data_IF_367028549297
#
_entry.id   IF_367028549297
#
_cell.length_a   1.000
_cell.length_b   1.000
_cell.length_c   1.000
_cell.angle_alpha   90.00
_cell.angle_beta   90.00
_cell.angle_gamma   90.00
#
_symmetry.space_group_name_H-M   'P 1'
#
loop_
_entity.id
_entity.type
_entity.pdbx_description
1 polymer ?
#
# COMPACT_ATOMS: atom_id res chain seq x y z
N UNK A 1 -71.99 24.02 -6.49
CA UNK A 1 -72.40 22.81 -5.23
C UNK A 1 -71.52 22.88 -4.36
N UNK A 2 -71.35 23.32 -3.42
CA UNK A 2 -72.18 23.21 -2.24
C UNK A 2 -71.82 21.37 -1.60
N UNK A 3 -71.04 21.74 -0.59
CA UNK A 3 -71.26 22.52 0.90
C UNK A 3 -70.73 21.52 1.79
N UNK A 4 -70.02 22.33 2.86
CA UNK A 4 -70.84 22.05 4.60
C UNK A 4 -70.44 20.24 5.26
N UNK A 5 -69.81 20.28 6.20
CA UNK A 5 -69.49 21.42 7.69
C UNK A 5 -69.69 20.30 8.72
N UNK A 6 -68.53 20.01 9.18
CA UNK A 6 -69.50 19.58 10.76
C UNK A 6 -68.65 20.09 11.98
N UNK A 7 -68.85 21.19 12.27
CA UNK A 7 -68.01 21.26 13.93
C UNK A 7 -68.80 20.23 14.98
N UNK A 8 -67.91 20.26 15.98
CA UNK A 8 -67.79 19.37 16.82
C UNK A 8 -66.94 20.48 18.44
N UNK A 9 -67.82 20.42 19.20
CA UNK A 9 -66.87 21.89 20.10
C UNK A 9 -66.96 20.97 21.50
N UNK A 10 -66.31 21.21 22.43
CA UNK A 10 -66.21 20.96 23.64
C UNK A 10 -64.71 19.70 24.27
N UNK A 11 -64.29 19.56 25.26
CA UNK A 11 -64.45 20.76 26.65
C UNK A 11 -63.01 21.09 27.28
N UNK A 12 -62.94 22.21 28.25
CA UNK A 12 -62.40 22.80 28.81
C UNK A 12 -61.48 22.28 30.00
N UNK A 13 -60.49 22.21 30.43
CA UNK A 13 -59.52 23.01 31.89
C UNK A 13 -60.18 21.98 33.04
N UNK A 14 -58.94 21.69 33.49
CA UNK A 14 -57.90 22.45 34.71
C UNK A 14 -57.10 21.56 34.76
N UNK A 15 -55.67 22.30 36.22
CA UNK A 15 -54.88 21.88 35.89
C UNK A 15 -54.20 20.87 36.94
N UNK A 16 -52.61 20.07 37.09
CA UNK A 16 -52.08 19.99 38.32
C UNK A 16 -51.23 18.93 37.96
N UNK A 17 -49.62 19.30 38.56
CA UNK A 17 -48.41 18.48 38.85
C UNK A 17 -47.67 18.14 37.67
N UNK A 18 -46.77 19.31 38.33
CA UNK A 18 -45.07 19.42 37.94
C UNK A 18 -44.60 17.78 38.41
N UNK A 19 -44.47 16.89 37.83
CA UNK A 19 -43.39 16.13 38.71
C UNK A 19 -42.40 15.80 37.45
N UNK A 20 -41.27 16.85 37.71
CA UNK A 20 -40.15 17.27 36.82
C UNK A 20 -38.81 15.64 37.31
N UNK A 21 -39.35 14.95 36.49
CA UNK A 21 -38.09 13.90 36.35
C UNK A 21 -37.42 13.94 35.80
N UNK A 22 -36.47 14.12 36.42
CA UNK A 22 -34.77 14.37 35.87
C UNK A 22 -34.15 13.01 34.75
N UNK A 23 -34.54 12.95 33.52
CA UNK A 23 -34.28 12.18 32.81
C UNK A 23 -32.92 12.33 32.92
N UNK A 24 -31.60 11.51 33.55
CA UNK A 24 -30.60 11.61 33.42
C UNK A 24 -30.38 10.26 31.62
N UNK A 25 -30.07 11.35 30.33
CA UNK A 25 -29.84 9.99 29.27
C UNK A 25 -28.62 9.66 29.94
N UNK A 26 -28.72 8.36 29.85
CA UNK A 26 -27.66 7.58 29.82
C UNK A 26 -26.68 7.19 28.84
N UNK A 27 -25.82 8.01 28.67
CA UNK A 27 -25.09 8.14 27.56
C UNK A 27 -24.25 6.69 27.75
N UNK A 28 -24.94 5.65 27.36
CA UNK A 28 -24.40 4.31 27.14
C UNK A 28 -22.98 4.01 26.92
N UNK A 29 -22.05 3.87 27.92
CA UNK A 29 -20.87 3.45 27.99
C UNK A 29 -20.51 2.13 26.89
N UNK A 30 -21.57 1.99 26.09
CA UNK A 30 -21.30 0.82 24.97
C UNK A 30 -20.54 1.40 23.70
N UNK A 31 -20.32 2.39 23.30
CA UNK A 31 -19.45 2.62 22.03
C UNK A 31 -17.88 2.80 22.73
N UNK A 32 -17.65 3.17 23.73
CA UNK A 32 -16.12 3.16 24.32
C UNK A 32 -15.44 1.63 24.38
N UNK A 33 -16.19 0.22 24.49
CA UNK A 33 -15.71 -0.47 24.65
C UNK A 33 -15.64 -1.36 23.08
N UNK A 34 -16.49 -0.97 22.37
CA UNK A 34 -16.15 -1.60 20.79
C UNK A 34 -14.60 -0.65 20.10
N UNK A 35 -14.58 0.60 20.45
CA UNK A 35 -13.38 1.42 19.58
C UNK A 35 -12.27 0.85 20.57
N UNK A 36 -12.29 0.37 21.89
CA UNK A 36 -10.48 -0.17 22.62
C UNK A 36 -10.85 -1.24 21.86
N UNK A 37 -11.51 -2.13 21.51
CA UNK A 37 -11.46 -4.00 21.48
C UNK A 37 -10.99 -3.49 19.76
N UNK A 38 -11.10 -2.74 18.95
CA UNK A 38 -10.76 -2.23 17.68
C UNK A 38 -9.36 -1.76 17.44
N UNK A 39 -9.29 -0.91 18.60
CA UNK A 39 -7.75 -0.52 19.20
C UNK A 39 -6.85 -1.71 19.02
N UNK A 40 -7.24 -2.31 19.76
CA UNK A 40 -6.81 -3.64 20.72
C UNK A 40 -6.22 -4.82 19.64
N UNK A 41 -7.31 -4.77 18.53
CA UNK A 41 -6.86 -5.64 17.52
C UNK A 41 -6.08 -5.15 16.47
N UNK A 42 -6.45 -4.04 16.44
CA UNK A 42 -4.86 -3.24 15.44
C UNK A 42 -3.85 -2.99 15.96
N UNK A 43 -3.47 -2.84 17.66
CA UNK A 43 -2.03 -2.98 18.10
C UNK A 43 -1.75 -4.41 18.14
N UNK A 44 -2.27 -5.37 18.05
CA UNK A 44 -1.76 -6.76 17.54
C UNK A 44 -1.80 -7.00 16.28
N UNK A 45 -1.98 -6.54 15.36
CA UNK A 45 -2.03 -6.65 14.11
C UNK A 45 -0.75 -6.35 13.32
N UNK A 46 -0.46 -4.97 14.25
CA UNK A 46 0.71 -3.99 14.88
C UNK A 46 1.84 -4.87 15.11
N UNK A 47 1.98 -5.05 15.90
CA UNK A 47 2.94 -6.02 16.87
C UNK A 47 3.30 -7.43 15.87
N UNK A 48 2.07 -8.33 15.62
CA UNK A 48 2.59 -8.89 14.41
C UNK A 48 3.34 -8.86 13.27
N UNK A 49 3.20 -7.49 12.37
CA UNK A 49 3.51 -6.99 11.46
C UNK A 49 5.02 -6.79 11.77
N UNK A 50 5.50 -5.90 12.68
CA UNK A 50 6.91 -5.88 13.10
C UNK A 50 7.41 -6.81 13.10
N UNK A 51 7.15 -8.46 13.80
CA UNK A 51 7.48 -9.31 13.78
C UNK A 51 8.09 -10.26 12.53
N UNK A 52 7.16 -10.44 11.74
CA UNK A 52 6.48 -10.62 10.15
C UNK A 52 7.92 -10.05 9.54
N UNK A 53 8.04 -8.65 9.91
CA UNK A 53 8.96 -7.64 8.98
C UNK A 53 10.44 -8.19 9.42
N UNK A 54 11.29 -8.12 10.95
CA UNK A 54 11.84 -8.89 11.19
C UNK A 54 12.28 -10.22 10.72
N UNK A 55 11.65 -11.23 10.57
CA UNK A 55 11.63 -12.71 10.11
C UNK A 55 12.09 -12.25 8.60
N UNK A 56 11.82 -11.25 7.80
CA UNK A 56 12.04 -11.19 6.37
C UNK A 56 13.24 -10.30 6.04
N UNK A 57 14.21 -10.09 7.05
CA UNK A 57 15.82 -9.35 6.48
C UNK A 57 16.75 -10.66 7.02
N UNK A 58 16.17 -11.48 7.37
CA UNK A 58 17.58 -12.44 7.75
C UNK A 58 17.62 -13.61 6.55
N UNK A 59 16.99 -13.43 5.90
CA UNK A 59 17.37 -14.67 4.31
C UNK A 59 17.68 -13.86 3.31
N UNK A 60 18.64 -13.05 3.11
CA UNK A 60 19.31 -12.39 2.32
C UNK A 60 21.15 -12.66 2.69
N UNK A 61 21.49 -13.87 2.05
CA UNK A 61 22.59 -14.50 1.23
C UNK A 61 22.69 -15.93 1.02
N UNK A 62 21.66 -16.29 0.25
CA UNK A 62 22.59 -17.62 -0.49
C UNK A 62 23.14 -17.71 -2.08
N UNK A 63 23.97 -16.87 -1.81
CA UNK A 63 25.11 -16.09 -2.99
C UNK A 63 26.26 -17.32 -3.14
N UNK A 64 26.44 -18.16 -2.41
CA UNK A 64 27.55 -19.14 -2.15
C UNK A 64 26.97 -20.73 -2.36
N UNK A 65 26.55 -21.54 -3.67
CA UNK A 65 26.42 -22.29 -3.99
C UNK A 65 26.39 -23.06 -5.36
N UNK A 66 27.41 -22.72 -6.09
CA UNK A 66 27.16 -23.17 -7.57
C UNK A 66 27.82 -24.29 -7.34
N UNK A 67 27.29 -25.92 -8.15
CA UNK A 67 27.53 -27.05 -8.26
C UNK A 67 28.88 -26.94 -9.08
N UNK A 68 29.66 -27.50 -8.99
CA UNK A 68 30.99 -27.72 -10.12
C UNK A 68 30.61 -28.79 -11.00
N UNK A 69 30.37 -27.74 -12.25
CA UNK A 69 29.44 -29.28 -13.48
C UNK A 69 31.21 -29.37 -13.67
N UNK A 70 31.99 -30.76 -13.59
CA UNK A 70 33.63 -30.92 -14.28
C UNK A 70 32.86 -31.02 -16.10
N UNK A 71 33.84 -30.65 -17.07
CA UNK A 71 33.98 -30.89 -18.44
C UNK A 71 34.77 -30.91 -18.77
N UNK A 72 35.54 -31.69 -19.21
CA UNK A 72 36.71 -32.05 -19.42
C UNK A 72 37.81 -30.90 -20.96
N UNK A 73 38.40 -30.62 -21.16
CA UNK A 73 39.59 -30.61 -21.94
C UNK A 73 39.34 -29.38 -22.94
N UNK A 74 40.37 -28.48 -23.17
CA UNK A 74 40.88 -28.54 -24.13
C UNK A 74 41.81 -27.19 -24.64
N UNK A 75 43.60 -27.44 -24.44
CA UNK A 75 44.36 -26.40 -25.00
C UNK A 75 44.71 -24.63 -24.90
N UNK A 76 45.60 -24.89 -24.24
CA UNK A 76 46.26 -23.52 -23.97
C UNK A 76 46.37 -22.56 -25.27
N UNK A 77 46.58 -21.66 -26.06
CA UNK A 77 47.48 -20.58 -25.97
C UNK A 77 47.97 -19.57 -25.16
N UNK A 78 49.48 -19.63 -25.05
CA UNK A 78 50.25 -18.23 -25.17
C UNK A 78 49.96 -16.75 -24.10
N UNK A 79 50.94 -16.39 -23.27
CA UNK A 79 51.24 -15.84 -22.71
C UNK A 79 51.53 -14.23 -23.66
N UNK A 80 50.51 -13.36 -23.59
CA UNK A 80 50.97 -11.60 -23.64
C UNK A 80 51.37 -11.08 -22.42
N UNK A 81 52.34 -9.96 -22.58
CA UNK A 81 53.34 -9.42 -21.23
C UNK A 81 52.33 -7.92 -21.36
N UNK A 82 52.23 -7.44 -19.89
CA UNK A 82 51.02 -6.45 -19.24
C UNK A 82 52.46 -5.29 -19.42
N UNK A 83 51.71 -3.85 -19.73
CA UNK A 83 52.55 -2.88 -19.92
C UNK A 83 52.73 -2.08 -18.18
N UNK A 84 53.49 -1.36 -17.90
CA UNK A 84 53.90 -0.91 -16.79
C UNK A 84 52.97 0.35 -16.28
N UNK A 85 52.34 0.49 -14.97
CA UNK A 85 52.70 1.33 -13.79
C UNK A 85 52.28 3.37 -14.56
N UNK A 86 50.98 3.53 -14.86
CA UNK A 86 51.06 5.03 -14.71
C UNK A 86 49.68 5.18 -13.64
N UNK A 87 49.40 4.51 -12.31
CA UNK A 87 48.12 4.80 -11.56
C UNK A 87 48.53 6.04 -10.06
N UNK A 88 47.96 6.94 -10.44
CA UNK A 88 48.34 8.00 -9.50
C UNK A 88 47.11 7.93 -8.26
N UNK A 89 47.81 8.19 -6.85
CA UNK A 89 47.16 7.65 -5.72
C UNK A 89 45.66 8.97 -5.78
N UNK A 90 44.56 8.28 -5.62
CA UNK A 90 43.19 9.07 -5.00
C UNK A 90 43.25 9.05 -4.10
N UNK A 91 43.46 10.64 -3.16
CA UNK A 91 43.24 11.11 -1.96
C UNK A 91 41.98 11.34 -1.48
N UNK A 92 41.56 10.21 -1.11
CA UNK A 92 40.35 10.42 0.22
C UNK A 92 40.33 11.59 0.89
N UNK A 93 39.35 12.06 1.18
CA UNK A 93 39.10 13.49 2.39
C UNK A 93 38.77 12.83 3.34
N UNK A 94 38.90 13.29 4.35
CA UNK A 94 39.02 13.18 5.97
C UNK A 94 37.88 13.20 6.47
N UNK A 95 37.13 12.13 7.15
CA UNK A 95 36.03 11.81 7.74
C UNK A 95 36.13 13.20 8.92
N UNK A 96 35.39 14.21 8.55
CA UNK A 96 35.24 15.22 9.97
C UNK A 96 33.60 14.28 10.79
N UNK A 97 34.00 14.29 11.86
CA UNK A 97 32.69 13.68 12.88
C UNK A 97 32.19 15.22 13.20
N UNK A 98 30.85 15.56 13.07
CA UNK A 98 30.07 16.68 13.32
C UNK A 98 29.16 16.13 14.63
N UNK A 99 29.25 15.62 15.43
CA UNK A 99 28.63 15.79 16.42
C UNK A 99 27.32 16.78 17.03
N UNK A 100 26.19 16.02 16.41
CA UNK A 100 24.92 16.24 17.26
C UNK A 100 24.55 18.01 17.65
N UNK A 101 23.94 18.13 15.87
CA UNK A 101 22.62 18.82 16.03
C UNK A 101 21.46 18.21 15.70
N UNK A 102 20.56 17.90 16.93
CA UNK A 102 19.10 17.12 16.62
C UNK A 102 18.72 18.46 15.53
N UNK A 103 18.21 17.81 14.30
CA UNK A 103 17.19 18.50 13.40
C UNK A 103 15.98 18.20 14.03
N UNK A 104 15.29 19.53 13.78
CA UNK A 104 13.98 19.55 14.31
C UNK A 104 12.92 18.76 13.63
N UNK A 105 12.10 18.21 14.60
CA UNK A 105 11.20 16.84 13.57
C UNK A 105 10.48 17.93 12.94
N UNK A 106 10.60 17.54 11.03
CA UNK A 106 10.20 17.55 10.15
C UNK A 106 8.76 17.48 10.40
N UNK A 107 7.89 19.05 10.36
CA UNK A 107 6.59 19.37 10.05
C UNK A 107 6.23 18.45 9.12
N UNK A 108 5.06 17.65 9.83
CA UNK A 108 4.07 16.56 8.88
C UNK A 108 3.65 18.13 7.65
N UNK A 109 3.74 17.41 6.66
CA UNK A 109 3.51 18.29 5.83
C UNK A 109 2.35 19.32 5.44
N UNK A 110 2.46 20.51 5.58
CA UNK A 110 1.15 20.73 4.84
C UNK A 110 0.18 20.60 3.70
N UNK A 111 -0.56 20.23 3.94
CA UNK A 111 -1.06 19.14 2.50
C UNK A 111 -1.54 20.11 1.71
N UNK A 112 -0.77 19.98 0.28
CA UNK A 112 -1.51 20.65 -0.81
C UNK A 112 -2.98 21.12 -0.36
N UNK A 113 -3.28 22.57 -0.41
CA UNK A 113 -4.52 22.50 -0.81
C UNK A 113 -5.05 22.17 -2.05
N UNK A 114 -4.79 21.77 -2.89
CA UNK A 114 -5.82 20.42 -3.79
C UNK A 114 -6.03 19.16 -3.49
N UNK A 115 -5.72 18.65 -2.14
CA UNK A 115 -6.41 17.21 -1.80
C UNK A 115 -7.55 17.59 -1.06
N UNK A 116 -8.60 17.05 -1.24
CA UNK A 116 -9.94 16.98 -0.67
C UNK A 116 -9.60 16.40 0.51
N UNK A 117 -10.67 16.31 1.50
CA UNK A 117 -11.15 15.94 2.31
C UNK A 117 -11.38 14.42 1.90
N UNK A 118 -12.45 14.34 0.69
CA UNK A 118 -12.83 12.95 -0.07
C UNK A 118 -11.32 11.70 -0.25
N UNK A 119 -10.47 12.51 -1.12
CA UNK A 119 -8.94 12.23 -1.20
C UNK A 119 -8.27 11.38 -0.19
N UNK A 120 -8.19 12.17 1.00
CA UNK A 120 -7.70 11.50 2.13
C UNK A 120 -8.32 10.78 2.96
N UNK A 121 -9.81 10.60 2.64
CA UNK A 121 -10.30 9.29 3.50
C UNK A 121 -10.06 8.27 2.24
N UNK A 122 -9.90 8.22 1.40
CA UNK A 122 -9.86 7.07 -0.09
C UNK A 122 -8.56 6.80 0.23
N UNK A 123 -7.43 7.31 0.63
CA UNK A 123 -6.07 7.59 0.64
C UNK A 123 -5.88 6.53 2.38
N UNK A 124 -6.19 7.33 2.86
CA UNK A 124 -6.42 6.49 4.41
C UNK A 124 -7.22 5.10 4.33
N UNK A 125 -8.38 4.80 3.51
CA UNK A 125 -9.05 3.77 3.69
C UNK A 125 -8.13 2.49 2.88
N UNK A 126 -7.10 3.23 1.94
CA UNK A 126 -6.00 2.19 0.71
C UNK A 126 -4.59 2.21 1.99
N UNK A 127 -4.56 2.45 3.11
CA UNK A 127 -3.39 2.48 3.91
C UNK A 127 -3.81 0.95 5.15
N UNK A 128 -5.03 1.79 4.91
CA UNK A 128 -5.35 0.36 6.14
C UNK A 128 -5.85 -0.68 5.56
N UNK A 129 -6.46 -1.17 4.20
CA UNK A 129 -6.26 -1.98 3.43
C UNK A 129 -5.11 -2.47 3.44
N UNK A 130 -3.76 -1.95 2.85
CA UNK A 130 -2.94 -2.41 2.64
C UNK A 130 -1.78 -3.40 3.81
N UNK A 131 -2.15 -2.46 5.17
CA UNK A 131 -1.48 -3.01 6.45
C UNK A 131 -2.60 -4.12 6.85
N UNK A 132 -3.44 -4.27 6.29
CA UNK A 132 -4.19 -5.58 6.69
C UNK A 132 -4.02 -6.86 5.61
N UNK A 133 -3.57 -6.59 4.62
CA UNK A 133 -3.86 -7.41 3.37
C UNK A 133 -2.57 -7.76 3.03
N UNK A 134 -1.58 -6.88 2.65
CA UNK A 134 -0.07 -6.81 2.44
C UNK A 134 0.60 -8.40 2.75
N UNK A 135 0.63 -8.89 3.81
CA UNK A 135 1.41 -10.09 4.27
C UNK A 135 0.68 -11.64 3.80
N UNK A 136 -0.21 -11.12 3.58
CA UNK A 136 -1.23 -12.12 3.45
C UNK A 136 -1.11 -12.25 1.85
N UNK A 137 -1.42 -11.18 1.21
CA UNK A 137 -1.28 -11.44 -0.48
C UNK A 137 0.27 -11.89 -0.87
N UNK A 138 1.45 -10.96 -0.23
CA UNK A 138 2.79 -12.08 -0.42
C UNK A 138 2.72 -13.32 -0.36
N UNK A 139 2.22 -13.81 0.74
CA UNK A 139 2.26 -15.11 1.31
C UNK A 139 1.13 -16.28 -0.12
N UNK A 140 0.10 -15.76 -0.28
CA UNK A 140 -0.51 -15.96 -1.29
C UNK A 140 -0.19 -16.21 -2.51
N UNK A 141 0.53 -15.48 -3.03
CA UNK A 141 1.25 -15.47 -4.31
C UNK A 141 2.46 -16.29 -3.81
N UNK A 142 3.62 -16.57 -2.86
CA UNK A 142 4.24 -17.62 -2.92
C UNK A 142 3.94 -19.01 -2.64
N UNK A 143 2.65 -18.92 -2.22
CA UNK A 143 2.49 -20.32 -2.35
C UNK A 143 1.79 -20.60 -3.27
N UNK A 144 0.46 -20.16 -4.60
CA UNK A 144 -0.18 -20.78 -5.42
C UNK A 144 1.02 -19.52 -6.59
N UNK A 145 1.55 -19.23 -6.54
CA UNK A 145 2.08 -18.41 -7.82
C UNK A 145 1.52 -17.40 -8.39
N UNK A 146 -0.02 -17.20 -8.48
CA UNK A 146 -1.07 -16.87 -8.68
C UNK A 146 -2.16 -15.95 -7.89
N UNK A 147 -2.81 -14.77 -8.23
CA UNK A 147 -4.06 -14.43 -7.63
C UNK A 147 -5.43 -15.98 -7.25
N UNK A 148 -5.82 -15.29 -6.34
CA UNK A 148 -6.84 -16.09 -5.63
C UNK A 148 -7.85 -15.71 -4.84
N UNK A 149 -7.04 -14.39 -4.47
CA UNK A 149 -8.54 -13.61 -3.55
C UNK A 149 -8.75 -12.02 -3.97
N UNK A 150 -9.96 -11.16 -3.77
CA UNK A 150 -10.10 -9.99 -3.33
C UNK A 150 -9.34 -8.60 -3.46
N UNK A 151 -8.04 -8.32 -3.88
CA UNK A 151 -7.40 -7.76 -3.18
C UNK A 151 -6.72 -6.68 -4.40
N UNK A 152 -6.72 -6.60 -5.88
CA UNK A 152 -6.49 -6.19 -7.33
C UNK A 152 -6.22 -4.90 -6.82
N UNK A 153 -7.23 -4.44 -6.03
CA UNK A 153 -7.35 -2.43 -5.53
C UNK A 153 -6.29 -1.59 -4.95
N UNK A 154 -5.99 -2.84 -4.19
CA UNK A 154 -4.95 -2.09 -3.06
C UNK A 154 -3.42 -2.22 -3.51
N UNK A 155 -3.36 -3.36 -4.13
CA UNK A 155 -1.83 -3.72 -4.84
C UNK A 155 -1.72 -2.62 -6.11
N UNK A 156 -2.57 -2.75 -6.88
CA UNK A 156 -2.59 -2.14 -7.99
C UNK A 156 -3.81 -0.33 -7.90
N UNK A 157 -4.01 0.67 -7.28
CA UNK A 157 -4.08 1.48 -6.88
C UNK A 157 -4.04 2.87 -7.81
N UNK A 158 -5.40 3.34 -8.40
CA UNK A 158 -5.30 4.22 -8.94
C UNK A 158 -6.13 5.68 -9.14
N UNK A 159 -6.41 6.87 -9.53
CA UNK A 159 -6.88 7.78 -9.17
C UNK A 159 -8.74 7.45 -9.48
N UNK A 160 -8.69 6.05 -9.78
CA UNK A 160 -9.96 5.98 -9.88
C UNK A 160 -10.51 4.64 -9.14
N UNK A 161 -11.62 4.74 -8.05
CA UNK A 161 -12.00 3.45 -6.85
C UNK A 161 -12.19 2.31 -7.98
N UNK A 162 -12.58 1.56 -7.60
CA UNK A 162 -12.69 0.03 -8.50
C UNK A 162 -14.84 0.30 -7.86
N UNK A 163 -15.00 -0.48 -9.36
CA UNK A 163 -16.75 -1.24 -8.95
C UNK A 163 -16.98 -1.92 -8.14
N UNK A 164 -15.70 -2.33 -7.52
CA UNK A 164 -15.60 -3.89 -6.35
C UNK A 164 -15.20 -3.54 -5.44
N UNK A 165 -14.80 -2.08 -5.27
CA UNK A 165 -13.87 -1.71 -4.22
C UNK A 165 -14.44 -1.29 -2.72
N UNK A 166 -15.21 -1.89 -1.86
CA UNK A 166 -15.71 -1.76 -0.99
C UNK A 166 -15.20 -0.77 -0.16
N UNK A 167 -13.86 -0.55 -0.10
CA UNK A 167 -12.94 0.52 1.29
C UNK A 167 -13.13 2.24 0.45
N UNK A 168 -13.46 1.66 -1.46
CA UNK A 168 -13.65 2.88 -1.90
C UNK A 168 -12.45 3.41 -1.99
N UNK A 169 -11.18 2.42 -2.68
CA UNK A 169 -9.54 3.13 -2.48
C UNK A 169 -9.25 3.67 -3.77
N UNK A 170 -8.49 5.11 -3.67
CA UNK A 170 -8.02 5.23 -4.50
C UNK A 170 -6.95 6.52 -4.32
N UNK A 171 -5.66 6.45 -4.97
CA UNK A 171 -4.78 7.27 -4.95
C UNK A 171 -5.33 8.98 -6.03
N UNK A 172 -4.45 10.33 -5.09
CA UNK A 172 -4.26 11.27 -6.45
C UNK A 172 -3.21 11.03 -7.00
N UNK A 173 -2.71 12.24 -7.91
CA UNK A 173 -1.02 12.50 -8.05
C UNK A 173 -0.20 12.90 -6.57
N UNK A 174 -0.97 13.32 -5.62
CA UNK A 174 -0.44 14.15 -4.41
C UNK A 174 -0.50 12.43 -3.43
N UNK A 175 -1.41 12.29 -3.40
CA UNK A 175 -1.45 10.94 -2.48
C UNK A 175 -0.83 9.70 -3.15
N UNK A 176 -0.59 9.37 -4.40
CA UNK A 176 0.35 8.82 -4.82
C UNK A 176 2.24 8.82 -4.17
N UNK A 177 1.98 9.88 -4.14
CA UNK A 177 3.94 10.38 -3.24
C UNK A 177 4.04 9.65 -1.73
N UNK A 178 2.55 10.06 -1.32
CA UNK A 178 2.43 9.80 0.04
C UNK A 178 2.40 8.33 0.39
N UNK A 179 1.72 7.83 -0.64
CA UNK A 179 1.83 5.92 -0.05
C UNK A 179 3.36 5.40 -0.53
N UNK A 180 4.27 5.83 -1.97
CA UNK A 180 5.47 5.77 -1.81
C UNK A 180 5.91 6.11 -0.50
N UNK A 181 5.95 7.17 0.18
CA UNK A 181 6.92 7.42 1.23
C UNK A 181 6.36 7.04 2.89
N UNK A 182 5.08 6.22 2.65
CA UNK A 182 4.62 5.35 3.77
C UNK A 182 5.33 4.37 4.39
N UNK A 183 6.30 4.38 5.10
CA UNK A 183 7.29 3.27 5.63
C UNK A 183 6.81 1.59 5.68
N UNK A 184 5.57 1.79 6.47
CA UNK A 184 4.92 0.57 7.22
C UNK A 184 4.46 0.13 5.63
N UNK A 185 3.69 0.27 4.99
CA UNK A 185 3.27 -0.32 3.82
C UNK A 185 4.22 -0.46 2.18
N UNK A 186 4.84 0.43 2.41
CA UNK A 186 5.78 1.09 0.97
C UNK A 186 6.89 -0.22 1.05
N UNK A 187 7.13 -1.15 2.19
CA UNK A 187 7.96 -1.91 1.89
C UNK A 187 7.78 -2.96 1.35
N UNK A 188 6.60 -3.34 2.10
CA UNK A 188 5.90 -4.57 1.61
C UNK A 188 5.28 -4.45 -0.07
N UNK A 189 4.15 -3.49 -0.03
CA UNK A 189 4.05 -2.94 -1.35
C UNK A 189 4.83 -3.26 -2.64
N UNK A 190 6.01 -2.52 -2.05
CA UNK A 190 6.72 -2.88 -3.10
C UNK A 190 7.73 -4.32 -3.47
N UNK A 191 7.43 -5.41 -2.24
CA UNK A 191 8.08 -6.51 -2.64
C UNK A 191 6.80 -7.24 -3.43
N UNK A 192 5.42 -7.06 -3.04
CA UNK A 192 4.50 -7.79 -3.45
C UNK A 192 4.65 -7.64 -5.37
N UNK A 193 4.60 -5.66 -5.43
CA UNK A 193 4.54 -5.95 -6.65
C UNK A 193 5.64 -6.33 -7.79
N UNK A 194 6.98 -6.46 -6.81
CA UNK A 194 8.08 -7.17 -7.72
C UNK A 194 7.59 -8.86 -7.60
N UNK A 195 7.20 -9.30 -6.40
CA UNK A 195 7.25 -10.81 -6.22
C UNK A 195 5.76 -11.10 -7.71
N UNK A 196 4.86 -9.56 -8.13
CA UNK A 196 4.10 -10.33 -9.58
C UNK A 196 4.97 -9.95 -10.33
N UNK A 197 5.62 -9.17 -10.70
CA UNK A 197 6.59 -9.03 -12.05
C UNK A 197 7.36 -10.17 -12.13
N UNK A 198 7.92 -11.05 -10.75
CA UNK A 198 8.80 -12.17 -11.14
C UNK A 198 7.71 -13.33 -11.76
N UNK A 199 6.96 -13.60 -10.89
CA UNK A 199 5.79 -14.54 -11.32
C UNK A 199 5.42 -14.06 -12.77
N UNK A 200 5.07 -13.25 -13.54
CA UNK A 200 5.04 -12.74 -14.56
C UNK A 200 5.39 -12.76 -15.50
N UNK A 201 6.95 -13.03 -15.33
CA UNK A 201 7.77 -12.87 -15.90
C UNK A 201 8.02 -14.99 -16.44
N UNK A 202 8.69 -15.60 -15.30
CA UNK A 202 8.51 -16.77 -15.20
C UNK A 202 7.34 -17.83 -15.85
N UNK A 203 6.41 -17.25 -15.72
CA UNK A 203 4.84 -18.02 -15.65
C UNK A 203 4.36 -17.52 -17.06
N UNK A 204 4.10 -16.31 -17.40
CA UNK A 204 3.05 -15.25 -18.19
C UNK A 204 1.88 -14.45 -17.38
N UNK A 205 1.46 -13.41 -17.96
CA UNK A 205 0.44 -12.52 -16.97
C UNK A 205 -0.60 -13.19 -17.06
N UNK A 206 -1.09 -14.05 -17.91
CA UNK A 206 -2.84 -14.68 -17.82
C UNK A 206 -2.70 -15.71 -16.63
N UNK A 207 -1.52 -16.53 -16.39
CA UNK A 207 -1.34 -17.69 -15.54
C UNK A 207 -1.25 -17.04 -13.99
N UNK A 208 -0.68 -15.89 -13.86
CA UNK A 208 -0.35 -14.84 -12.42
C UNK A 208 -1.60 -14.12 -12.38
N UNK A 209 -2.19 -13.47 -13.39
CA UNK A 209 -3.49 -12.67 -12.64
C UNK A 209 -4.50 -12.82 -13.78
N UNK A 210 -5.69 -13.05 -13.42
CA UNK A 210 -6.70 -13.43 -14.12
C UNK A 210 -7.57 -12.16 -15.43
N UNK A 211 -7.68 -12.32 -16.39
CA UNK A 211 -8.38 -11.46 -17.30
C UNK A 211 -9.02 -10.25 -16.84
N UNK A 212 -10.16 -10.53 -16.03
CA UNK A 212 -11.01 -9.83 -15.44
C UNK A 212 -10.33 -8.71 -14.49
N UNK A 213 -8.94 -8.61 -14.03
CA UNK A 213 -8.37 -7.56 -13.02
C UNK A 213 -6.87 -6.98 -14.40
N UNK A 214 -7.31 -7.27 -15.65
CA UNK A 214 -6.02 -6.47 -16.75
C UNK A 214 -6.12 -5.43 -16.63
N UNK A 215 -7.53 -4.91 -16.42
CA UNK A 215 -8.09 -3.60 -16.87
C UNK A 215 -7.55 -2.77 -15.97
N UNK A 216 -7.24 -3.15 -14.43
CA UNK A 216 -6.75 -2.56 -13.52
C UNK A 216 -5.16 -2.29 -13.51
N UNK A 217 -4.28 -3.40 -13.77
CA UNK A 217 -2.82 -3.04 -13.90
C UNK A 217 -2.56 -2.38 -15.48
N UNK A 218 -3.23 -2.37 -16.20
CA UNK A 218 -2.84 -1.16 -17.17
C UNK A 218 -3.79 0.05 -16.75
N UNK A 219 -4.29 0.67 -16.12
CA UNK A 219 -4.42 1.83 -15.74
C UNK A 219 -3.70 2.57 -14.53
N UNK A 220 -3.56 1.38 -13.66
CA UNK A 220 -2.25 1.52 -12.82
C UNK A 220 -0.97 2.16 -13.55
N UNK A 221 -0.51 1.50 -14.47
CA UNK A 221 0.68 1.41 -15.13
C UNK A 221 0.62 2.97 -15.99
N UNK A 222 -0.41 3.09 -16.43
CA UNK A 222 -0.56 4.26 -17.25
C UNK A 222 -0.69 5.60 -16.09
N UNK A 223 -1.15 5.51 -14.90
CA UNK A 223 -1.19 6.60 -14.08
C UNK A 223 -0.21 6.86 -13.66
N UNK A 224 0.92 5.74 -13.30
CA UNK A 224 1.94 5.66 -12.05
C UNK A 224 3.10 6.16 -13.42
N UNK A 225 3.11 5.77 -14.36
CA UNK A 225 4.03 6.07 -15.79
C UNK A 225 3.95 7.47 -15.51
N UNK A 226 2.40 8.14 -15.65
CA UNK A 226 2.35 9.64 -15.33
C UNK A 226 2.67 10.69 -14.61
N UNK A 227 3.31 10.28 -12.96
CA UNK A 227 3.93 10.70 -12.48
C UNK A 227 5.40 11.05 -12.44
N UNK A 228 5.83 12.43 -12.59
CA UNK A 228 7.16 12.74 -12.51
C UNK A 228 8.10 12.15 -11.33
N UNK A 229 7.45 12.38 -10.24
CA UNK A 229 8.14 12.16 -8.59
C UNK A 229 7.87 10.53 -8.50
N UNK A 230 7.52 9.43 -9.47
CA UNK A 230 7.16 8.28 -9.14
C UNK A 230 9.04 7.88 -8.94
N UNK A 231 9.36 6.88 -7.30
CA UNK A 231 10.45 6.32 -7.32
C UNK A 231 11.28 5.32 -7.95
N UNK A 232 12.26 5.33 -7.81
CA UNK A 232 13.14 4.61 -9.08
C UNK A 232 12.18 2.76 -9.05
N UNK A 233 12.06 2.65 -8.23
CA UNK A 233 11.22 1.40 -7.81
C UNK A 233 9.80 0.83 -8.74
N UNK A 234 9.24 2.21 -8.41
CA UNK A 234 7.83 1.51 -8.88
C UNK A 234 7.94 1.75 -10.29
N UNK A 235 8.87 2.94 -11.14
CA UNK A 235 9.28 3.32 -12.37
C UNK A 235 9.59 1.68 -13.19
N UNK A 236 10.79 1.16 -12.50
CA UNK A 236 11.25 0.16 -13.20
C UNK A 236 9.67 -1.20 -13.16
N UNK A 237 9.45 -0.68 -11.66
CA UNK A 237 7.72 -2.12 -11.42
C UNK A 237 7.12 -2.18 -12.99
N UNK A 238 6.41 -0.57 -13.36
CA UNK A 238 5.58 -0.28 -14.60
C UNK A 238 6.60 -0.19 -15.86
N UNK A 239 7.50 -0.55 -15.71
CA UNK A 239 8.26 -0.98 -17.27
C UNK A 239 8.17 -2.07 -17.17
N UNK A 240 8.71 -3.39 -16.14
CA UNK A 240 8.14 -4.65 -16.37
C UNK A 240 6.83 -4.63 -16.83
N UNK A 241 6.06 -4.30 -16.14
CA UNK A 241 4.97 -4.61 -16.18
C UNK A 241 4.51 -4.09 -17.69
N UNK A 242 4.61 -2.97 -18.48
CA UNK A 242 4.16 -2.41 -19.59
C UNK A 242 4.65 -3.46 -20.81
N UNK A 243 5.39 -4.72 -20.75
CA UNK A 243 5.97 -5.48 -21.66
C UNK A 243 4.67 -5.91 -21.87
N UNK A 244 3.64 -6.66 -20.90
CA UNK A 244 2.85 -7.58 -21.10
C UNK A 244 1.50 -6.47 -22.41
N UNK A 245 0.50 -7.54 -22.73
CA UNK A 245 -0.49 -7.19 -23.38
C UNK A 245 -1.76 -6.78 -22.65
N UNK A 246 -2.03 -5.93 -21.33
CA UNK A 246 -3.33 -5.68 -20.86
C UNK A 246 -4.67 -5.53 -21.53
N UNK A 247 -5.26 -6.41 -22.68
CA UNK A 247 -6.26 -6.68 -23.47
C UNK A 247 -6.99 -6.41 -21.97
N UNK A 248 -8.41 -5.53 -21.99
CA UNK A 248 -9.59 -5.13 -21.44
C UNK A 248 -10.72 -5.97 -22.32
N UNK A 249 -11.14 -7.03 -22.12
CA UNK A 249 -11.99 -7.57 -22.51
C UNK A 249 -13.34 -7.08 -21.74
#
# INVERSE_FOLDING_TARGET
DEGRGSTGLGATVAPSGRLYTCGVRGRGMKGEYEELAEAMEQEAAQSSWSKALDELEDDDDPMTRVPSLKAAGHRAPTAQPWPSEDAKPLRWPHRASSLGRREPLAKVGCADPRTSLADMRAFNALVNEQERSLAHILGELRQHGRKRNHWIWYVFPTDKEGFSDFAGTRVTKTTAQMLCNHEPTGRLWRKVLETICDLIEEKGHRYTLPSIDHGRVFFFIRFWQSLQESPGWMKAVCERLDQYSWHCY
#
